data_IF_581237130504
#
_entry.id   IF_581237130504
#
_cell.length_a   1.000
_cell.length_b   1.000
_cell.length_c   1.000
_cell.angle_alpha   90.00
_cell.angle_beta   90.00
_cell.angle_gamma   90.00
#
_symmetry.space_group_name_H-M   'P 1'
#
loop_
_entity.id
_entity.type
_entity.pdbx_description
1 polymer ?
#
# COMPACT_ATOMS: atom_id res chain seq x y z
N UNK A 1 16.05 14.92 12.61
CA UNK A 1 15.52 15.11 11.84
C UNK A 1 15.35 14.22 10.68
N UNK A 2 14.86 12.56 10.60
CA UNK A 2 14.62 11.90 9.41
C UNK A 2 14.21 12.39 8.31
N UNK A 3 15.13 12.46 6.94
CA UNK A 3 14.90 12.75 6.11
C UNK A 3 13.94 11.84 5.33
N UNK A 4 12.71 11.91 5.11
CA UNK A 4 11.80 10.96 3.51
C UNK A 4 13.20 10.88 2.30
N UNK A 5 13.39 9.58 2.13
CA UNK A 5 13.18 9.37 0.72
C UNK A 5 12.45 10.10 -0.40
N UNK A 6 13.41 10.74 -1.31
CA UNK A 6 13.23 11.58 -2.31
C UNK A 6 12.29 10.63 -3.18
N UNK A 7 13.05 9.71 -3.61
CA UNK A 7 11.90 9.04 -4.41
C UNK A 7 12.55 7.66 -5.22
N UNK A 8 11.84 6.76 -5.53
CA UNK A 8 11.90 5.46 -5.18
C UNK A 8 12.59 4.85 -6.75
N UNK A 9 13.37 3.77 -6.68
CA UNK A 9 14.18 3.20 -7.50
C UNK A 9 13.68 1.64 -8.15
N UNK A 10 12.70 1.69 -9.20
CA UNK A 10 11.98 0.54 -9.57
C UNK A 10 13.14 -0.21 -10.73
N UNK A 11 13.00 -1.46 -10.59
CA UNK A 11 13.72 -2.10 -11.72
C UNK A 11 13.16 -2.15 -12.88
N UNK A 12 11.55 -2.30 -12.82
CA UNK A 12 10.97 -1.55 -14.60
C UNK A 12 10.35 -0.58 -13.73
N UNK A 13 10.57 0.34 -14.29
CA UNK A 13 10.02 1.88 -14.32
C UNK A 13 8.06 1.99 -14.66
N UNK A 14 7.36 1.95 -13.27
CA UNK A 14 6.18 2.61 -13.61
C UNK A 14 5.65 3.21 -14.59
N UNK A 15 4.23 2.68 -15.76
CA UNK A 15 3.89 3.71 -16.48
C UNK A 15 3.58 5.09 -16.25
N UNK A 16 3.47 5.32 -14.65
CA UNK A 16 3.13 6.42 -14.12
C UNK A 16 3.56 6.80 -12.51
N UNK A 17 4.24 7.25 -12.28
CA UNK A 17 4.53 7.74 -10.92
C UNK A 17 4.72 9.01 -10.25
N UNK A 18 4.00 9.81 -9.44
CA UNK A 18 3.89 11.35 -9.29
C UNK A 18 3.91 11.15 -7.60
N UNK A 19 5.15 11.90 -7.69
CA UNK A 19 5.26 12.15 -5.45
C UNK A 19 4.69 13.58 -5.35
N UNK A 20 3.98 12.98 -4.34
CA UNK A 20 3.04 14.61 -3.66
C UNK A 20 3.77 15.20 -2.44
N UNK A 21 3.85 16.82 -2.03
CA UNK A 21 4.64 17.82 -1.30
C UNK A 21 3.18 17.56 -0.58
N UNK A 22 2.89 16.42 0.71
CA UNK A 22 2.34 16.13 1.46
C UNK A 22 2.81 15.23 2.01
N UNK A 23 2.46 15.31 4.02
CA UNK A 23 2.93 14.40 4.63
C UNK A 23 2.93 12.78 4.53
N UNK A 24 4.31 12.34 5.22
CA UNK A 24 4.61 11.20 4.87
C UNK A 24 3.76 10.21 5.20
N UNK A 25 3.58 9.07 5.01
CA UNK A 25 2.66 8.24 6.40
C UNK A 25 4.00 7.70 7.17
N UNK A 26 3.24 7.90 8.37
CA UNK A 26 4.03 7.70 10.01
C UNK A 26 3.89 6.24 10.45
N UNK A 27 4.69 5.07 10.10
CA UNK A 27 4.13 3.48 10.82
C UNK A 27 4.45 3.87 11.72
N UNK A 28 3.25 2.92 12.81
CA UNK A 28 3.44 2.49 14.08
C UNK A 28 2.81 0.96 13.89
N UNK A 29 3.07 0.61 15.13
CA UNK A 29 2.34 -0.63 15.56
C UNK A 29 1.63 -1.66 15.46
N UNK A 30 0.13 -0.30 15.27
CA UNK A 30 -1.13 -0.58 15.29
C UNK A 30 -1.80 -0.88 13.56
N UNK A 31 -0.92 -0.77 11.93
CA UNK A 31 -0.92 -0.89 10.66
C UNK A 31 -0.75 -2.00 11.07
N UNK A 32 -2.03 -2.82 9.68
CA UNK A 32 -2.07 -3.93 9.36
C UNK A 32 -2.42 -3.95 7.84
N UNK A 33 -2.65 -5.15 7.36
CA UNK A 33 -3.14 -5.21 5.50
C UNK A 33 -4.78 -5.51 6.23
N UNK A 34 -5.50 -4.82 5.17
CA UNK A 34 -7.04 -4.91 4.40
C UNK A 34 -7.02 -5.28 3.51
N UNK A 35 -8.35 -6.28 3.21
CA UNK A 35 -8.29 -6.81 2.31
C UNK A 35 -9.96 -6.81 1.42
N UNK A 36 -10.12 -7.40 0.70
CA UNK A 36 -11.70 -7.64 0.31
C UNK A 36 -12.02 -8.46 -0.10
N UNK A 37 -11.07 -9.60 -0.46
CA UNK A 37 -11.18 -10.78 -0.95
C UNK A 37 -10.07 -11.75 -0.55
N UNK A 38 -10.60 -12.34 0.35
CA UNK A 38 -9.94 -13.59 1.02
C UNK A 38 -8.91 -14.44 0.51
N UNK A 39 -8.39 -14.17 -0.97
CA UNK A 39 -7.65 -15.26 -1.87
C UNK A 39 -6.37 -14.53 -1.31
N UNK A 40 -6.04 -12.79 -1.42
CA UNK A 40 -5.24 -12.16 -1.17
C UNK A 40 -4.02 -12.46 -0.11
N UNK A 41 -4.69 -12.99 0.48
CA UNK A 41 -3.92 -13.45 2.00
C UNK A 41 -2.45 -14.08 1.64
N UNK A 42 -2.53 -15.12 0.40
CA UNK A 42 -1.01 -15.43 0.46
C UNK A 42 -0.34 -14.33 -0.44
N UNK A 43 -0.58 -13.43 -0.99
CA UNK A 43 -0.21 -12.24 -2.10
C UNK A 43 0.45 -11.38 -0.62
N UNK A 44 0.00 -10.77 0.14
CA UNK A 44 0.15 -10.21 1.44
C UNK A 44 1.13 -10.78 2.39
N UNK A 45 1.46 -12.52 2.27
CA UNK A 45 2.26 -12.62 3.28
C UNK A 45 3.55 -12.30 3.01
N UNK A 46 4.04 -12.24 1.43
CA UNK A 46 5.56 -11.52 0.79
C UNK A 46 5.68 -10.06 2.11
N UNK A 47 4.47 -9.21 1.58
CA UNK A 47 4.84 -7.82 2.85
C UNK A 47 4.76 -7.99 4.07
N UNK A 48 3.85 -8.62 4.59
CA UNK A 48 4.02 -9.37 6.18
C UNK A 48 5.42 -9.83 6.46
N UNK A 49 6.22 -10.38 5.49
CA UNK A 49 7.09 -10.85 5.89
C UNK A 49 9.11 -9.68 6.10
N UNK A 50 8.35 -9.15 5.01
CA UNK A 50 9.50 -7.30 4.84
C UNK A 50 9.32 -7.05 6.55
N UNK A 51 8.00 -6.98 6.86
CA UNK A 51 8.10 -5.91 8.07
C UNK A 51 8.12 -7.12 9.47
N UNK A 52 8.23 -8.00 9.14
CA UNK A 52 8.70 -9.17 10.22
C UNK A 52 10.32 -9.14 10.63
N UNK A 53 10.69 -8.87 8.90
CA UNK A 53 12.18 -9.28 9.17
C UNK A 53 13.11 -7.91 9.50
N UNK A 54 12.49 -6.86 9.60
CA UNK A 54 13.17 -5.55 9.89
C UNK A 54 12.10 -4.75 11.47
N UNK A 55 10.77 -5.16 11.49
CA UNK A 55 10.26 -4.57 12.67
C UNK A 55 10.81 -5.83 13.90
N UNK A 56 10.71 -7.16 13.48
CA UNK A 56 10.24 -8.02 14.06
C UNK A 56 9.38 -8.36 14.87
N UNK A 57 7.86 -7.40 14.21
CA UNK A 57 6.68 -8.04 14.43
C UNK A 57 5.43 -8.56 13.34
N UNK A 58 5.41 -9.40 14.10
CA UNK A 58 3.85 -10.11 12.42
C UNK A 58 3.32 -9.08 12.47
N UNK A 59 3.11 -8.60 11.38
CA UNK A 59 2.50 -7.70 10.98
C UNK A 59 0.61 -8.84 10.43
N UNK A 60 -0.51 -8.44 10.53
CA UNK A 60 -1.69 -9.26 10.28
C UNK A 60 -1.87 -8.66 8.95
N UNK A 61 -3.52 -9.70 8.41
CA UNK A 61 -4.43 -9.29 7.43
C UNK A 61 -5.05 -9.79 7.91
N UNK A 62 -6.45 -8.61 7.35
CA UNK A 62 -8.04 -8.91 7.73
C UNK A 62 -8.61 -8.61 6.53
N UNK A 63 -9.54 -8.97 6.69
CA UNK A 63 -11.02 -8.78 5.68
C UNK A 63 -11.32 -7.02 6.38
N UNK A 64 -11.82 -6.32 5.05
CA UNK A 64 -12.76 -4.90 5.38
C UNK A 64 -14.10 -5.79 5.48
N UNK A 65 -14.86 -5.38 6.75
CA UNK A 65 -15.87 -5.83 6.87
C UNK A 65 -16.75 -5.27 5.96
N UNK A 66 -18.28 -6.04 5.36
CA UNK A 66 -18.84 -5.24 4.21
C UNK A 66 -19.74 -4.15 5.02
N UNK A 67 -19.85 -3.85 6.00
CA UNK A 67 -20.16 -2.53 6.39
C UNK A 67 -19.72 -1.23 6.16
N UNK A 68 -18.31 -1.19 6.06
CA UNK A 68 -17.36 -0.33 6.25
C UNK A 68 -16.88 -0.14 4.65
N UNK A 69 -17.28 -1.19 3.74
CA UNK A 69 -17.05 -1.05 1.99
C UNK A 69 -18.37 -1.63 1.22
N UNK A 70 -18.88 -0.46 0.50
CA UNK A 70 -20.29 -0.52 -0.50
C UNK A 70 -19.59 -1.85 -1.50
N UNK A 71 -20.88 -2.26 -1.76
CA UNK A 71 -20.92 -3.71 -2.56
C UNK A 71 -20.24 -3.46 -4.00
N UNK A 72 -20.61 -2.39 -4.65
CA UNK A 72 -20.13 -1.53 -5.96
C UNK A 72 -18.44 -1.31 -5.90
N UNK A 73 -17.60 -1.17 -4.90
CA UNK A 73 -16.53 -1.37 -5.14
C UNK A 73 -15.87 -2.38 -4.55
N UNK A 74 -16.43 -3.25 -4.03
CA UNK A 74 -16.30 -4.81 -4.16
C UNK A 74 -16.25 -5.21 -5.58
N UNK A 75 -17.44 -5.07 -6.06
CA UNK A 75 -17.29 -5.86 -7.44
C UNK A 75 -16.30 -5.38 -8.33
N UNK A 76 -16.23 -3.48 -7.97
CA UNK A 76 -15.42 -2.93 -9.49
C UNK A 76 -13.80 -3.21 -9.36
N UNK A 77 -13.64 -3.52 -8.02
CA UNK A 77 -11.65 -3.32 -7.21
C UNK A 77 -11.26 -4.55 -6.63
N UNK A 78 -10.36 -4.92 -6.85
CA UNK A 78 -9.62 -5.72 -6.48
C UNK A 78 -8.76 -4.81 -5.08
N UNK A 79 -9.07 -4.91 -3.33
CA UNK A 79 -8.67 -3.91 -2.85
C UNK A 79 -8.05 -4.53 -2.02
N UNK A 80 -6.46 -3.86 -1.73
CA UNK A 80 -5.39 -3.92 -0.46
C UNK A 80 -5.30 -2.85 0.26
N UNK A 81 -5.77 -2.18 1.31
CA UNK A 81 -5.28 -1.10 2.07
C UNK A 81 -4.48 -1.19 3.42
N UNK A 82 -3.23 -0.87 3.48
CA UNK A 82 -2.61 -0.81 4.51
C UNK A 82 -2.39 0.28 5.33
N UNK A 83 -3.00 0.75 6.42
CA UNK A 83 -3.38 1.36 8.02
C UNK A 83 -3.83 0.59 8.59
N UNK A 84 -4.24 1.48 9.71
CA UNK A 84 -5.20 1.51 11.30
C UNK A 84 -6.24 0.58 10.94
N UNK A 85 -6.81 -0.21 12.09
CA UNK A 85 -8.43 -0.11 12.09
C UNK A 85 -9.45 1.05 12.66
N UNK A 86 -8.90 2.14 12.36
CA UNK A 86 -9.64 3.53 12.81
C UNK A 86 -9.93 4.07 11.62
N UNK A 87 -9.18 3.93 11.04
CA UNK A 87 -8.98 4.29 9.05
C UNK A 87 -10.00 3.47 8.26
N UNK A 88 -9.39 2.24 8.47
CA UNK A 88 -10.21 1.30 7.57
C UNK A 88 -11.62 1.34 7.80
N UNK A 89 -12.55 2.13 8.74
CA UNK A 89 -13.37 2.09 8.98
C UNK A 89 -14.44 2.72 7.82
N UNK A 90 -13.39 3.65 7.67
CA UNK A 90 -14.04 5.12 6.61
C UNK A 90 -13.42 4.03 5.14
N UNK A 91 -13.29 3.02 5.04
CA UNK A 91 -12.84 2.37 3.71
C UNK A 91 -13.88 2.80 2.40
N UNK A 92 -14.96 3.46 2.30
CA UNK A 92 -15.49 3.98 1.24
C UNK A 92 -15.27 5.30 1.14
N UNK A 93 -14.93 6.12 1.88
CA UNK A 93 -14.06 7.31 1.87
C UNK A 93 -13.05 7.67 1.27
N UNK A 94 -11.95 6.23 1.56
CA UNK A 94 -10.57 6.06 1.11
C UNK A 94 -10.60 5.23 -0.69
N UNK A 95 -12.05 5.37 -0.73
CA UNK A 95 -12.14 4.50 -2.75
C UNK A 95 -12.80 5.25 -2.99
N UNK A 96 -13.65 6.36 -2.32
CA UNK A 96 -14.86 7.13 -3.50
C UNK A 96 -14.10 7.33 -4.50
N UNK A 97 -12.90 8.77 -4.10
CA UNK A 97 -12.20 9.75 -4.42
C UNK A 97 -11.35 8.93 -6.04
N UNK A 98 -11.48 7.52 -6.11
CA UNK A 98 -11.16 6.61 -7.20
C UNK A 98 -12.06 6.11 -8.05
N UNK A 99 -13.08 6.22 -8.03
CA UNK A 99 -14.51 5.54 -8.51
C UNK A 99 -14.26 6.04 -9.99
N UNK A 100 -13.77 6.94 -10.65
CA UNK A 100 -13.87 6.96 -12.19
C UNK A 100 -12.20 6.28 -12.66
N UNK A 101 -11.35 5.83 -11.60
CA UNK A 101 -9.99 4.78 -12.41
C UNK A 101 -10.89 3.58 -13.26
N UNK A 102 -10.53 3.54 -14.65
CA UNK A 102 -11.04 2.61 -15.66
C UNK A 102 -9.21 1.87 -15.80
N UNK A 103 -9.59 0.90 -14.48
CA UNK A 103 -8.78 -0.19 -14.38
C UNK A 103 -8.82 -1.79 -15.16
N UNK A 104 -7.56 -1.54 -16.38
CA UNK A 104 -7.78 -2.53 -17.10
C UNK A 104 -7.02 -4.07 -16.53
N UNK A 105 -7.15 -5.22 -17.20
CA UNK A 105 -6.84 -6.63 -16.90
C UNK A 105 -5.37 -6.26 -16.78
N UNK A 106 -4.43 -6.86 -15.65
CA UNK A 106 -3.28 -6.81 -14.91
C UNK A 106 -2.87 -5.38 -14.75
N UNK A 107 -3.78 -4.63 -14.52
CA UNK A 107 -3.39 -2.94 -13.96
C UNK A 107 -3.55 -2.85 -13.04
N UNK A 108 -2.74 -2.02 -11.94
CA UNK A 108 -2.99 -1.46 -10.88
C UNK A 108 -2.73 -0.10 -10.81
N UNK A 109 -3.46 0.14 -9.34
CA UNK A 109 -3.00 2.07 -8.99
C UNK A 109 -2.64 1.50 -7.58
N UNK A 110 -1.72 2.33 -6.98
CA UNK A 110 -0.99 2.35 -6.10
C UNK A 110 -1.13 3.81 -5.35
N UNK A 111 -1.71 4.31 -3.75
CA UNK A 111 -1.41 5.50 -3.30
C UNK A 111 -1.00 5.40 -1.89
N UNK A 112 -0.22 6.27 -1.92
CA UNK A 112 0.20 6.46 -0.48
C UNK A 112 -0.26 7.90 -0.03
N UNK A 113 -0.75 7.92 1.63
CA UNK A 113 -1.54 9.02 1.79
C UNK A 113 -0.36 9.20 3.49
N UNK A 114 -0.99 10.26 4.32
CA UNK A 114 -0.76 10.25 5.46
C UNK A 114 -1.19 8.83 6.29
N UNK A 115 -2.18 8.49 5.74
CA UNK A 115 -2.80 7.79 6.57
C UNK A 115 -3.35 6.46 6.07
N UNK A 116 -3.05 6.10 4.96
CA UNK A 116 -2.55 4.95 4.58
C UNK A 116 -1.75 4.19 3.00
N UNK A 117 -2.15 3.32 2.74
CA UNK A 117 -1.60 2.87 1.23
C UNK A 117 -2.56 2.14 0.61
N UNK A 118 -3.13 2.28 -0.33
CA UNK A 118 -4.15 1.98 -0.95
C UNK A 118 -3.61 1.08 -2.56
N UNK A 119 -3.89 0.00 -2.65
CA UNK A 119 -3.90 -0.98 -3.81
C UNK A 119 -5.37 -0.82 -4.43
N UNK A 120 -5.63 -1.08 -5.95
CA UNK A 120 -6.78 -1.00 -6.34
C UNK A 120 -6.18 -1.55 -7.75
N UNK A 121 -7.20 -2.66 -8.27
CA UNK A 121 -6.89 -3.47 -9.62
C UNK A 121 -8.20 -3.85 -9.95
N UNK A 122 -7.87 -4.06 -11.38
CA UNK A 122 -9.33 -5.05 -11.93
C UNK A 122 -9.34 -6.66 -11.85
N UNK A 123 -7.99 -6.96 -11.55
CA UNK A 123 -7.84 -8.94 -11.54
C UNK A 123 -6.66 -9.55 -10.33
N UNK A 124 -6.64 -10.35 -10.58
CA UNK A 124 -4.86 -11.07 -9.04
C UNK A 124 -4.42 -11.07 -9.75
N UNK A 125 -3.90 -10.34 -11.31
CA UNK A 125 -3.01 -9.95 -12.00
C UNK A 125 -2.07 -9.14 -11.59
N UNK A 126 -2.97 -7.91 -11.42
CA UNK A 126 -3.25 -6.42 -10.55
C UNK A 126 -2.40 -6.44 -9.61
N UNK A 127 -3.43 -7.23 -8.56
CA UNK A 127 -2.92 -7.38 -6.93
C UNK A 127 -1.64 -7.89 -7.11
N UNK A 128 -1.03 -8.94 -8.15
CA UNK A 128 0.20 -9.37 -7.56
C UNK A 128 1.56 -8.43 -7.96
N UNK A 129 1.03 -7.99 -9.35
CA UNK A 129 2.23 -7.27 -9.07
C UNK A 129 2.21 -5.60 -8.24
N UNK A 130 1.10 -5.36 -8.29
CA UNK A 130 1.25 -3.97 -6.67
C UNK A 130 1.58 -4.45 -5.90
N UNK A 131 1.22 -5.78 -4.91
CA UNK A 131 2.29 -6.64 -4.08
C UNK A 131 3.79 -6.44 -3.78
N UNK A 132 4.32 -6.64 -5.58
CA UNK A 132 5.38 -7.05 -5.78
C UNK A 132 6.16 -5.76 -5.98
N UNK A 133 5.92 -4.71 -6.09
CA UNK A 133 5.92 -3.07 -6.51
C UNK A 133 5.83 -1.83 -4.80
N UNK A 134 5.05 -2.62 -4.21
CA UNK A 134 4.73 -2.17 -2.52
C UNK A 134 6.10 -3.06 -1.94
N UNK A 135 6.46 -4.20 -2.03
CA UNK A 135 7.57 -5.23 -1.63
C UNK A 135 8.86 -4.03 -1.85
N UNK A 136 8.95 -3.55 -3.22
CA UNK A 136 10.22 -2.83 -3.53
C UNK A 136 10.05 -1.29 -2.97
N UNK A 137 8.93 -0.56 -2.75
CA UNK A 137 9.36 0.25 -1.57
C UNK A 137 9.11 0.09 -0.45
N UNK A 138 8.79 -0.58 0.16
CA UNK A 138 9.40 -1.28 1.45
C UNK A 138 10.21 -1.16 1.85
N UNK A 139 11.18 -1.83 1.22
CA UNK A 139 12.33 -2.47 1.32
C UNK A 139 13.65 -1.54 1.33
N UNK A 140 13.25 -0.66 -0.19
CA UNK A 140 13.93 0.93 0.14
C UNK A 140 13.56 2.02 1.17
N UNK A 141 12.30 1.90 1.70
CA UNK A 141 12.07 2.60 2.98
C UNK A 141 13.26 2.02 4.16
N UNK A 142 12.88 0.79 4.31
CA UNK A 142 13.46 0.57 5.55
C UNK A 142 15.00 0.40 5.28
N UNK A 143 15.36 0.15 4.51
CA UNK A 143 17.21 0.25 3.71
C UNK A 143 17.34 1.96 3.99
N UNK A 144 16.38 3.08 3.93
CA UNK A 144 16.81 3.91 4.05
C UNK A 144 16.70 4.43 5.23
N UNK A 145 16.18 4.30 6.10
CA UNK A 145 15.66 4.46 7.66
C UNK A 145 17.24 3.62 8.47
N UNK A 146 17.40 2.40 8.03
CA UNK A 146 18.53 2.15 9.10
C UNK A 146 19.82 2.39 8.10
N UNK A 147 19.89 2.82 7.43
CA UNK A 147 21.25 4.16 6.83
C UNK A 147 21.30 4.57 7.59
N UNK A 148 20.10 5.68 7.55
CA UNK A 148 19.94 6.96 8.24
C UNK A 148 20.11 6.78 9.91
N UNK A 149 20.56 5.25 10.49
CA UNK A 149 20.71 5.76 11.84
C UNK A 149 20.17 6.40 12.90
N UNK A 150 19.14 6.84 12.53
CA UNK A 150 18.20 7.70 13.37
C UNK A 150 17.30 6.49 14.24
N UNK A 151 17.28 6.39 15.03
CA UNK A 151 17.07 5.70 16.24
C UNK A 151 15.62 6.11 16.99
N UNK A 152 15.54 7.30 16.62
CA UNK A 152 14.33 7.64 17.33
C UNK A 152 13.01 8.41 16.90
N UNK A 153 13.08 8.09 15.11
CA UNK A 153 12.34 8.84 14.11
C UNK A 153 11.19 7.35 14.27
N UNK A 154 9.80 7.51 13.36
CA UNK A 154 9.25 6.74 12.85
C UNK A 154 9.64 6.14 11.60
N UNK A 155 9.44 5.03 10.97
CA UNK A 155 9.76 4.79 9.44
C UNK A 155 8.87 5.72 8.39
N UNK A 156 9.08 6.64 7.78
CA UNK A 156 8.64 7.42 6.70
C UNK A 156 8.52 6.72 5.53
N UNK A 157 7.06 6.84 5.09
CA UNK A 157 6.76 6.38 3.38
C UNK A 157 6.29 7.83 2.85
N UNK A 158 7.21 8.22 1.71
CA UNK A 158 6.60 9.66 1.13
C UNK A 158 5.12 9.31 0.40
N UNK A 159 4.99 10.14 0.68
CA UNK A 159 3.13 10.44 -0.49
C UNK A 159 3.69 10.14 -1.83
N UNK A 160 2.56 9.40 -2.60
CA UNK A 160 3.00 9.12 -4.02
C UNK A 160 1.37 8.95 -4.97
N UNK A 161 1.35 8.22 -6.25
CA UNK A 161 0.47 7.86 -6.42
C UNK A 161 1.06 6.66 -7.78
N UNK A 162 0.81 5.78 -8.08
CA UNK A 162 1.22 5.20 -9.18
C UNK A 162 0.68 4.30 -9.82
N UNK A 163 0.90 3.99 -11.02
CA UNK A 163 -0.23 3.52 -11.91
C UNK A 163 0.63 2.79 -12.74
N UNK A 164 0.36 1.52 -13.02
CA UNK A 164 1.44 0.60 -13.51
C UNK A 164 0.38 -0.62 -14.40
N UNK A 165 0.53 -1.24 -15.73
CA UNK A 165 0.18 -2.73 -16.19
C UNK A 165 1.55 -3.14 -16.15
N UNK A 166 1.12 -4.39 -15.99
CA UNK A 166 1.79 -5.50 -16.65
C UNK A 166 1.46 -5.30 -18.32
N UNK A 167 3.01 -5.27 -18.53
CA UNK A 167 2.91 -5.78 -20.39
C UNK A 167 2.77 -7.18 -20.63
#
# INVERSE_FOLDING_TARGET
MSKNLKEYVFKVKPTEITYQDKEPLELNKDFIFFHNKIKFRKEITQLQNIFKEYTKIALQASGIRDSYLKEEFSENYYIIVFTTHDVVRKANEIIEPHSHLELKKGCYYLESTSEYILLLAKDLGGIKSGVVTMEDIFYQTFEDYYTQRNTDDYVKIRSFKLFNCIE
#
